data_IF_484503219651
#
_entry.id   IF_484503219651
#
_cell.length_a   1.000
_cell.length_b   1.000
_cell.length_c   1.000
_cell.angle_alpha   90.00
_cell.angle_beta   90.00
_cell.angle_gamma   90.00
#
_symmetry.space_group_name_H-M   'P 1'
#
loop_
_entity.id
_entity.type
_entity.pdbx_description
1 polymer ?
#
# COMPACT_ATOMS: atom_id res chain seq x y z
N UNK A 1 30.75 -14.07 0.09
CA UNK A 1 30.79 -13.22 -0.17
C UNK A 1 31.16 -12.95 -1.84
N UNK A 2 30.99 -13.24 -2.44
CA UNK A 2 31.25 -13.23 -4.23
C UNK A 2 31.56 -12.18 -4.72
N UNK A 3 31.30 -10.82 -4.60
CA UNK A 3 30.82 -9.73 -5.57
C UNK A 3 30.68 -8.42 -4.39
N UNK A 4 31.82 -8.11 -4.08
CA UNK A 4 32.10 -6.97 -3.15
C UNK A 4 31.58 -5.56 -3.49
N UNK A 5 30.61 -5.30 -4.95
CA UNK A 5 29.75 -4.23 -5.41
C UNK A 5 28.59 -4.97 -4.86
N UNK A 6 28.36 -5.90 -4.96
CA UNK A 6 26.99 -6.24 -4.84
C UNK A 6 26.60 -6.32 -3.21
N UNK A 7 27.47 -6.43 -2.85
CA UNK A 7 27.62 -6.69 -1.26
C UNK A 7 27.27 -5.05 -0.66
N UNK A 8 27.92 -4.50 -1.06
CA UNK A 8 27.97 -2.71 -0.89
C UNK A 8 26.88 -2.11 -1.36
N UNK A 9 26.09 -2.53 -2.40
CA UNK A 9 24.83 -2.02 -2.82
C UNK A 9 23.37 -2.39 -2.22
N UNK A 10 23.79 -3.70 -1.79
CA UNK A 10 23.07 -3.94 -0.24
C UNK A 10 22.90 -4.03 0.69
N UNK A 11 24.05 -3.52 1.42
CA UNK A 11 24.60 -3.30 2.75
C UNK A 11 23.70 -1.57 2.93
N UNK A 12 24.53 -1.02 1.74
CA UNK A 12 23.49 0.54 1.98
C UNK A 12 22.02 0.73 1.52
N UNK A 13 21.41 -0.65 0.98
CA UNK A 13 20.11 -0.30 1.10
C UNK A 13 19.52 -0.58 2.32
N UNK A 14 20.20 -1.83 2.92
CA UNK A 14 19.50 -1.94 4.72
C UNK A 14 20.13 -0.69 5.22
N UNK A 15 21.39 -0.61 5.58
CA UNK A 15 22.02 1.01 6.21
C UNK A 15 20.85 2.32 5.90
N UNK A 16 20.61 2.65 4.57
CA UNK A 16 20.36 4.38 4.42
C UNK A 16 19.12 3.84 4.11
N UNK A 17 18.27 2.83 3.52
CA UNK A 17 17.02 2.78 2.69
C UNK A 17 17.03 3.40 1.10
N UNK A 18 17.77 3.78 0.75
CA UNK A 18 18.08 4.01 -0.53
C UNK A 18 19.05 3.14 -1.43
N UNK A 19 17.89 2.52 -2.62
CA UNK A 19 18.80 2.02 -3.72
C UNK A 19 19.59 2.60 -4.16
N UNK A 20 20.75 1.95 -4.51
CA UNK A 20 21.62 2.24 -5.83
C UNK A 20 21.68 1.74 -6.91
N UNK A 21 21.99 1.74 -8.29
CA UNK A 21 22.26 0.86 -9.22
C UNK A 21 23.72 1.09 -9.61
N UNK A 22 24.76 -0.10 -10.21
CA UNK A 22 25.79 0.26 -10.89
C UNK A 22 25.76 -0.06 -12.13
N UNK A 23 26.90 0.31 -12.84
CA UNK A 23 26.27 -0.22 -14.49
C UNK A 23 27.80 0.12 -14.89
N UNK A 24 28.33 -0.74 -15.71
CA UNK A 24 29.66 -1.04 -16.45
C UNK A 24 30.00 0.74 -17.15
N UNK A 25 30.90 1.36 -17.16
CA UNK A 25 31.06 2.94 -17.45
C UNK A 25 31.59 2.59 -18.62
N UNK A 26 32.65 1.59 -18.78
CA UNK A 26 33.51 1.22 -20.43
C UNK A 26 32.38 0.74 -21.29
N UNK A 27 31.52 -0.04 -20.95
CA UNK A 27 30.34 -0.75 -21.71
C UNK A 27 29.68 0.72 -22.25
N UNK A 28 29.21 1.24 -21.37
CA UNK A 28 28.40 2.72 -21.59
C UNK A 28 28.98 3.71 -22.56
N UNK A 29 30.61 3.56 -22.67
CA UNK A 29 31.49 4.70 -23.16
C UNK A 29 32.26 4.55 -24.21
N UNK A 30 32.01 3.15 -24.82
CA UNK A 30 32.26 2.41 -26.17
C UNK A 30 31.75 2.80 -27.21
N UNK A 31 30.28 3.08 -26.52
CA UNK A 31 29.60 3.56 -27.99
C UNK A 31 29.55 5.43 -28.06
N UNK A 32 29.74 5.92 -27.35
CA UNK A 32 29.56 7.70 -27.02
C UNK A 32 30.83 8.20 -26.32
N UNK A 33 31.54 9.05 -27.08
CA UNK A 33 31.84 9.84 -26.03
C UNK A 33 31.28 11.18 -25.15
N UNK A 34 30.32 11.92 -25.58
CA UNK A 34 29.34 12.42 -24.83
C UNK A 34 27.98 11.60 -24.82
N UNK A 35 27.75 11.57 -23.29
CA UNK A 35 26.75 10.87 -22.46
C UNK A 35 25.66 11.80 -22.31
N UNK A 36 24.60 11.87 -22.33
CA UNK A 36 23.79 12.04 -22.05
C UNK A 36 22.38 11.08 -21.48
N UNK A 37 22.42 10.82 -20.48
CA UNK A 37 21.07 10.09 -19.26
C UNK A 37 20.24 11.23 -19.32
N UNK A 38 18.69 10.36 -19.25
CA UNK A 38 17.78 10.84 -19.49
C UNK A 38 16.24 10.19 -18.51
N UNK A 39 15.57 10.77 -18.18
CA UNK A 39 14.60 9.88 -17.79
C UNK A 39 13.56 10.37 -18.60
N UNK A 40 13.00 9.32 -19.62
CA UNK A 40 12.19 9.25 -20.27
C UNK A 40 10.57 8.12 -20.41
N UNK A 41 9.52 8.40 -20.57
CA UNK A 41 9.23 7.33 -21.50
C UNK A 41 9.41 6.48 -22.24
N UNK A 42 9.43 5.29 -21.93
CA UNK A 42 9.26 4.30 -23.11
C UNK A 42 8.51 4.59 -24.23
N UNK A 43 9.00 3.90 -25.80
CA UNK A 43 8.32 3.54 -27.23
C UNK A 43 7.41 2.41 -26.24
N UNK A 44 6.29 2.66 -26.89
CA UNK A 44 5.58 1.37 -27.18
C UNK A 44 6.01 0.46 -27.63
N UNK A 45 5.87 -1.35 -27.42
CA UNK A 45 6.57 -2.07 -28.05
C UNK A 45 8.22 -2.25 -27.73
N UNK A 46 8.75 -1.23 -26.92
CA UNK A 46 10.29 -1.92 -26.91
C UNK A 46 10.56 -2.54 -25.90
N UNK A 47 11.49 -3.15 -25.99
CA UNK A 47 11.75 -4.56 -25.76
C UNK A 47 12.97 -4.32 -24.45
N UNK A 48 13.27 -4.58 -23.35
CA UNK A 48 14.26 -4.57 -22.50
C UNK A 48 14.86 -6.38 -21.81
N UNK A 49 16.03 -6.52 -22.17
CA UNK A 49 16.21 -7.77 -21.49
C UNK A 49 16.76 -7.42 -20.42
N UNK A 50 16.18 -7.67 -18.96
CA UNK A 50 16.71 -7.23 -17.84
C UNK A 50 18.05 -8.17 -17.24
N UNK A 51 18.35 -8.06 -16.01
CA UNK A 51 19.77 -8.99 -15.39
C UNK A 51 18.91 -9.84 -14.81
N UNK A 52 17.95 -10.34 -14.72
CA UNK A 52 17.10 -11.07 -14.17
C UNK A 52 17.19 -12.01 -15.80
N UNK A 53 17.22 -11.86 -16.81
CA UNK A 53 17.34 -12.44 -18.27
C UNK A 53 16.19 -12.65 -18.57
N UNK A 54 15.29 -12.12 -18.37
CA UNK A 54 13.78 -12.06 -19.05
C UNK A 54 13.48 -11.00 -19.76
N UNK A 55 12.97 -10.86 -20.82
CA UNK A 55 12.96 -9.49 -21.61
C UNK A 55 11.28 -8.81 -21.23
N UNK A 56 11.40 -7.51 -20.79
CA UNK A 56 9.83 -7.05 -21.04
C UNK A 56 9.72 -6.30 -22.02
N UNK A 57 8.55 -6.24 -22.44
CA UNK A 57 7.72 -5.35 -23.39
C UNK A 57 7.21 -4.12 -22.69
N UNK A 58 7.68 -2.97 -23.06
CA UNK A 58 7.57 -1.25 -22.38
C UNK A 58 6.23 -0.83 -23.26
N UNK A 59 5.53 0.22 -22.59
CA UNK A 59 4.27 0.79 -22.51
C UNK A 59 4.65 2.53 -22.86
N UNK A 60 4.03 3.19 -23.02
CA UNK A 60 4.46 5.05 -22.96
C UNK A 60 4.75 5.21 -21.38
N UNK A 61 3.31 4.37 -20.36
CA UNK A 61 3.83 5.01 -19.38
C UNK A 61 4.38 4.29 -18.06
N UNK A 62 5.48 3.72 -18.59
CA UNK A 62 6.84 3.32 -18.24
C UNK A 62 8.11 3.67 -18.26
N UNK A 63 8.73 5.00 -17.23
CA UNK A 63 9.81 5.53 -17.44
C UNK A 63 10.93 4.78 -17.33
N UNK A 64 11.70 5.23 -18.51
CA UNK A 64 12.94 4.18 -18.43
C UNK A 64 14.33 5.23 -18.00
N UNK A 65 15.26 4.81 -18.08
CA UNK A 65 16.66 5.19 -17.93
C UNK A 65 17.20 5.44 -19.49
N UNK A 66 17.03 6.04 -20.34
CA UNK A 66 17.75 6.39 -21.99
C UNK A 66 19.05 6.90 -21.70
N UNK A 67 19.90 6.28 -22.41
CA UNK A 67 21.51 6.99 -23.22
C UNK A 67 21.35 6.97 -24.41
N UNK A 68 20.65 8.14 -25.27
CA UNK A 68 20.90 8.40 -26.99
C UNK A 68 20.21 6.76 -27.44
N UNK A 69 19.32 6.89 -26.99
CA UNK A 69 17.74 5.64 -28.01
C UNK A 69 18.37 4.27 -27.44
N UNK A 70 19.58 4.13 -26.25
CA UNK A 70 19.78 2.64 -25.38
C UNK A 70 19.12 2.93 -24.18
N UNK A 71 18.63 2.00 -23.67
CA UNK A 71 17.84 1.26 -22.55
C UNK A 71 18.86 1.17 -21.59
N UNK A 72 18.96 2.36 -21.08
CA UNK A 72 19.81 1.27 -19.54
C UNK A 72 19.02 0.95 -18.47
N UNK A 73 17.95 0.81 -18.16
CA UNK A 73 17.35 0.67 -17.12
C UNK A 73 15.50 0.88 -17.44
N UNK A 74 14.97 0.18 -16.60
CA UNK A 74 13.69 0.76 -16.34
C UNK A 74 13.74 1.47 -15.16
N UNK A 75 13.26 2.83 -14.64
CA UNK A 75 13.44 3.80 -13.65
C UNK A 75 13.25 2.97 -12.29
N UNK A 76 14.08 2.95 -11.54
CA UNK A 76 13.74 2.56 -9.95
C UNK A 76 13.29 1.10 -10.05
N UNK A 77 13.29 0.09 -11.17
CA UNK A 77 12.91 -1.37 -11.08
C UNK A 77 14.13 -2.38 -11.06
N UNK A 78 14.35 -2.30 -12.54
CA UNK A 78 15.44 -3.09 -12.91
C UNK A 78 16.86 -2.56 -14.32
N UNK A 79 17.88 -2.82 -14.26
CA UNK A 79 18.60 -3.01 -14.80
C UNK A 79 18.48 -3.64 -16.27
N UNK A 80 19.34 -2.99 -17.36
CA UNK A 80 19.57 -3.49 -18.63
C UNK A 80 21.00 -4.53 -18.64
N UNK A 81 20.56 -6.25 -18.81
CA UNK A 81 21.84 -7.04 -19.05
C UNK A 81 23.32 -6.79 -19.31
N UNK A 82 23.07 -5.76 -20.64
CA UNK A 82 23.87 -5.33 -21.69
C UNK A 82 25.11 -4.23 -20.58
N UNK A 83 24.51 -3.71 -19.73
CA UNK A 83 25.50 -2.50 -18.87
C UNK A 83 25.79 -3.45 -17.40
N UNK A 84 25.10 -4.44 -17.25
CA UNK A 84 25.80 -4.98 -15.96
C UNK A 84 26.98 -4.63 -15.72
N UNK A 85 27.69 -4.34 -14.66
CA UNK A 85 28.89 -4.58 -14.36
C UNK A 85 29.64 -6.12 -14.09
N UNK A 86 30.71 -6.12 -13.90
CA UNK A 86 31.28 -7.86 -13.92
C UNK A 86 32.24 -7.23 -13.09
N UNK A 87 33.22 -8.29 -12.95
CA UNK A 87 34.43 -8.27 -12.00
C UNK A 87 35.82 -8.00 -13.05
N UNK A 88 35.47 -7.64 -14.25
CA UNK A 88 36.34 -7.12 -14.94
C UNK A 88 36.06 -5.73 -15.09
N UNK A 89 34.92 -4.94 -14.78
CA UNK A 89 35.27 -3.48 -14.59
C UNK A 89 35.94 -2.85 -13.98
N UNK A 90 36.18 -1.37 -14.37
CA UNK A 90 37.83 -0.63 -14.25
C UNK A 90 36.38 0.20 -13.54
N UNK A 91 35.66 0.88 -14.44
CA UNK A 91 35.03 2.09 -14.06
C UNK A 91 33.70 1.96 -14.17
N UNK A 92 33.10 2.43 -13.16
CA UNK A 92 31.33 2.39 -12.53
C UNK A 92 30.96 3.27 -12.49
N UNK A 93 29.57 3.38 -13.30
CA UNK A 93 28.50 4.66 -13.21
C UNK A 93 27.40 4.19 -11.72
N UNK A 94 27.45 5.07 -10.91
CA UNK A 94 26.45 5.03 -10.02
C UNK A 94 25.38 5.73 -9.92
N UNK A 95 24.16 5.30 -9.77
CA UNK A 95 23.06 5.49 -10.05
C UNK A 95 22.39 6.13 -8.55
N UNK A 96 22.35 7.18 -8.32
CA UNK A 96 21.73 7.76 -6.95
C UNK A 96 19.91 8.34 -7.69
N UNK A 97 19.04 8.23 -7.43
CA UNK A 97 17.70 8.67 -7.92
C UNK A 97 16.60 7.90 -6.97
N UNK A 98 15.59 9.47 -7.02
CA UNK A 98 14.47 9.64 -6.19
C UNK A 98 13.41 9.29 -7.51
N UNK A 99 12.57 8.33 -7.31
CA UNK A 99 11.30 7.89 -8.10
C UNK A 99 10.16 8.71 -7.64
N UNK A 100 8.91 8.63 -8.26
CA UNK A 100 7.51 8.95 -7.84
C UNK A 100 7.28 7.75 -7.72
N UNK A 101 6.76 7.61 -6.58
CA UNK A 101 6.08 6.13 -6.06
C UNK A 101 4.81 5.39 -6.18
N UNK A 102 4.03 6.19 -7.11
CA UNK A 102 2.48 6.24 -7.65
C UNK A 102 3.26 5.89 -8.97
N UNK A 103 3.88 6.47 -9.75
CA UNK A 103 4.53 5.70 -11.26
C UNK A 103 4.91 4.36 -11.16
N UNK A 104 6.09 4.50 -9.99
CA UNK A 104 6.87 2.77 -9.63
C UNK A 104 6.00 1.87 -9.09
N UNK A 105 4.52 2.01 -8.63
CA UNK A 105 4.12 1.07 -8.03
C UNK A 105 3.23 0.76 -9.50
N UNK A 106 2.92 1.51 -10.63
CA UNK A 106 1.91 1.27 -11.66
C UNK A 106 2.71 0.38 -12.74
N UNK A 107 4.14 0.80 -12.86
CA UNK A 107 4.95 0.15 -13.64
C UNK A 107 5.28 -1.17 -12.70
N UNK A 108 5.29 -1.44 -11.83
CA UNK A 108 5.87 -3.10 -11.22
C UNK A 108 4.47 -3.79 -11.09
N UNK A 109 2.91 -3.56 -11.27
CA UNK A 109 2.17 -4.18 -10.96
C UNK A 109 1.84 -4.46 -12.96
N UNK A 110 1.76 -3.39 -13.64
CA UNK A 110 1.73 -3.41 -14.85
C UNK A 110 2.49 -4.89 -15.74
N UNK A 111 4.33 -4.87 -15.04
CA UNK A 111 5.27 -5.28 -15.29
C UNK A 111 5.59 -6.83 -14.87
N UNK A 112 4.17 -7.05 -13.52
CA UNK A 112 4.36 -7.99 -12.86
C UNK A 112 5.71 -8.35 -12.16
N UNK A 113 6.81 -7.00 -12.02
CA UNK A 113 7.74 -7.39 -11.85
C UNK A 113 8.11 -6.70 -10.36
N UNK A 114 7.93 -7.29 -9.13
CA UNK A 114 8.27 -6.46 -7.60
C UNK A 114 9.83 -6.48 -6.83
N UNK A 115 11.00 -5.86 -7.03
CA UNK A 115 12.26 -5.99 -6.64
C UNK A 115 12.12 -5.43 -5.27
N UNK A 116 13.21 -5.46 -4.91
CA UNK A 116 13.90 -5.27 -3.04
C UNK A 116 13.57 -3.03 -3.53
N UNK A 117 14.35 -2.72 -4.53
CA UNK A 117 14.17 -1.44 -4.85
C UNK A 117 13.17 -0.86 -5.00
N UNK A 118 12.03 -1.29 -5.94
CA UNK A 118 10.79 -0.81 -6.49
C UNK A 118 9.51 -1.17 -4.96
N UNK A 119 10.46 -1.91 -4.18
CA UNK A 119 9.28 -1.70 -2.94
C UNK A 119 9.63 -0.55 -1.70
N UNK A 120 10.95 0.04 -2.20
CA UNK A 120 11.75 0.99 -1.55
C UNK A 120 10.97 2.25 -1.90
N UNK A 121 11.31 2.27 -3.06
CA UNK A 121 10.57 3.79 -4.02
C UNK A 121 8.97 4.06 -3.95
N UNK A 122 8.26 2.78 -3.85
CA UNK A 122 6.69 2.35 -3.75
C UNK A 122 6.52 3.24 -2.14
N UNK A 123 7.11 2.84 -1.24
CA UNK A 123 6.84 3.64 0.21
C UNK A 123 7.14 5.25 0.35
N UNK A 124 7.85 5.94 -0.52
CA UNK A 124 8.47 6.86 -0.67
C UNK A 124 9.53 7.33 -0.22
N UNK A 125 10.67 7.92 -1.22
CA UNK A 125 12.00 8.36 -0.55
C UNK A 125 12.05 9.67 -0.62
N UNK A 126 12.82 10.45 0.11
CA UNK A 126 12.91 12.03 0.14
C UNK A 126 14.28 12.24 -0.75
N UNK A 127 14.58 13.77 -1.20
CA UNK A 127 15.71 13.90 -1.88
C UNK A 127 16.82 15.02 -1.04
N UNK A 128 16.28 14.86 0.51
CA UNK A 128 17.14 15.38 1.36
C UNK A 128 17.97 14.56 1.53
N UNK A 129 17.97 13.20 2.12
CA UNK A 129 19.09 12.20 2.64
C UNK A 129 19.68 11.64 1.40
N UNK A 130 19.55 11.54 0.25
CA UNK A 130 19.91 10.64 -1.06
C UNK A 130 21.56 11.00 -1.05
N UNK A 131 22.22 12.43 -0.93
CA UNK A 131 23.14 12.89 -1.20
C UNK A 131 24.23 12.51 0.08
N UNK A 132 23.33 12.29 1.64
CA UNK A 132 24.25 11.47 2.57
C UNK A 132 24.47 9.97 2.35
N UNK A 133 23.51 9.82 1.61
CA UNK A 133 23.93 8.32 1.13
C UNK A 133 24.82 8.04 -0.11
N UNK A 134 24.97 9.08 -0.80
CA UNK A 134 25.91 8.75 -2.05
C UNK A 134 27.35 9.27 -1.23
N UNK A 135 27.40 9.97 -0.40
CA UNK A 135 28.68 10.33 0.54
C UNK A 135 28.83 9.34 1.14
N UNK A 136 28.22 8.35 1.59
CA UNK A 136 28.20 6.96 2.31
C UNK A 136 28.96 6.24 1.06
N UNK A 137 28.41 5.47 0.50
CA UNK A 137 28.75 4.55 -0.75
C UNK A 137 30.29 5.13 -0.83
N UNK A 138 30.69 6.39 -1.21
CA UNK A 138 32.24 6.78 -1.82
C UNK A 138 32.90 6.53 -0.74
N UNK A 139 32.62 6.48 0.37
CA UNK A 139 33.28 6.46 1.49
C UNK A 139 34.09 5.15 1.91
N UNK A 140 32.83 3.95 1.89
CA UNK A 140 32.55 2.97 1.83
C UNK A 140 34.09 1.97 0.80
N UNK A 141 33.59 2.94 -0.65
CA UNK A 141 34.54 2.52 -1.74
C UNK A 141 35.97 2.75 -1.34
N UNK A 142 36.05 3.82 -1.06
CA UNK A 142 37.46 4.55 -0.74
C UNK A 142 38.01 4.21 0.21
N UNK A 143 37.27 3.26 1.26
CA UNK A 143 38.10 2.67 2.21
C UNK A 143 38.42 1.08 1.82
N UNK A 144 37.76 0.76 0.46
CA UNK A 144 38.35 -0.61 0.50
C UNK A 144 39.28 -0.34 -0.59
N UNK A 145 39.48 0.79 -1.73
CA UNK A 145 40.03 0.95 -2.49
C UNK A 145 40.92 2.65 -2.34
N UNK A 146 41.80 2.78 -1.55
CA UNK A 146 42.23 4.57 -1.57
C UNK A 146 42.49 5.38 -2.67
N UNK A 147 43.37 4.52 -4.26
CA UNK A 147 43.35 5.02 -5.50
C UNK A 147 41.74 5.59 -6.18
N UNK A 148 40.97 4.62 -5.37
CA UNK A 148 39.40 5.18 -5.83
C UNK A 148 39.65 7.07 -6.41
N UNK A 149 39.00 7.05 -7.55
CA UNK A 149 38.40 8.67 -8.47
C UNK A 149 37.68 8.92 -8.81
N UNK A 150 36.92 9.66 -8.20
CA UNK A 150 35.33 9.61 -8.65
C UNK A 150 34.83 10.96 -9.39
N UNK A 151 33.95 11.69 -9.90
CA UNK A 151 33.07 12.84 -10.13
C UNK A 151 31.81 12.53 -9.76
N UNK A 152 31.37 13.32 -9.06
CA UNK A 152 29.65 13.48 -8.74
C UNK A 152 28.69 14.49 -9.96
N UNK A 153 27.85 13.75 -10.58
CA UNK A 153 26.55 15.32 -11.13
C UNK A 153 25.64 15.03 -11.21
N UNK A 154 25.10 15.99 -10.10
CA UNK A 154 23.80 15.87 -9.52
C UNK A 154 23.10 17.14 -10.71
N UNK A 155 21.77 16.25 -10.84
CA UNK A 155 20.85 16.90 -11.82
C UNK A 155 19.47 17.49 -10.52
N UNK A 156 20.01 18.30 -10.39
CA UNK A 156 18.55 18.51 -9.03
C UNK A 156 17.63 19.48 -9.68
N UNK A 157 16.41 18.77 -9.97
CA UNK A 157 15.33 19.95 -9.69
C UNK A 157 15.74 20.68 -8.04
N UNK A 158 15.61 22.18 -8.00
CA UNK A 158 15.34 22.63 -7.02
C UNK A 158 14.50 22.24 -6.04
N UNK A 159 13.90 20.99 -5.70
CA UNK A 159 12.83 21.05 -4.77
C UNK A 159 13.34 19.99 -3.59
N UNK A 160 14.36 20.44 -2.11
CA UNK A 160 14.32 19.82 -1.33
C UNK A 160 13.36 19.90 -0.86
N UNK A 161 12.56 18.81 -0.80
CA UNK A 161 11.42 18.80 0.42
C UNK A 161 11.29 19.51 1.41
N UNK A 162 10.76 20.18 1.68
CA UNK A 162 10.89 21.21 2.96
C UNK A 162 10.29 20.60 3.87
N UNK A 163 10.86 20.67 5.04
CA UNK A 163 10.71 19.76 6.02
C UNK A 163 9.39 20.72 7.07
N UNK A 164 8.27 19.73 6.84
CA UNK A 164 7.10 20.30 7.10
C UNK A 164 7.14 20.51 9.31
N UNK A 165 6.24 21.58 9.38
CA UNK A 165 6.00 21.25 10.87
C UNK A 165 4.21 21.21 11.54
N UNK A 166 4.64 20.18 12.16
CA UNK A 166 3.14 19.78 12.76
C UNK A 166 2.63 20.56 14.35
N UNK A 167 1.68 20.79 13.99
CA UNK A 167 1.21 21.45 15.37
C UNK A 167 0.75 19.72 16.54
N UNK A 168 1.07 19.77 17.60
CA UNK A 168 0.55 19.10 18.45
C UNK A 168 0.04 19.31 19.63
N UNK A 169 -1.00 18.90 20.12
CA UNK A 169 -1.64 19.77 21.07
C UNK A 169 -1.58 18.95 21.97
N UNK A 170 -1.67 19.04 23.40
CA UNK A 170 -1.35 18.15 24.94
C UNK A 170 -2.58 17.79 24.93
N UNK A 171 -3.45 18.58 25.00
CA UNK A 171 -5.18 17.97 24.89
C UNK A 171 -5.30 17.04 24.03
N UNK A 172 -5.35 17.01 22.37
CA UNK A 172 -5.69 15.93 22.02
C UNK A 172 -4.95 14.49 21.85
N UNK A 173 -3.34 14.13 22.56
CA UNK A 173 -2.75 13.60 23.68
C UNK A 173 -3.53 12.95 24.35
N UNK A 174 -3.57 13.61 25.49
CA UNK A 174 -4.72 12.91 26.40
C UNK A 174 -5.67 12.54 25.84
N UNK A 175 -7.30 13.03 24.98
CA UNK A 175 -8.31 12.60 24.81
C UNK A 175 -8.04 11.53 23.79
N UNK A 176 -6.99 11.30 22.96
CA UNK A 176 -6.60 9.69 22.33
C UNK A 176 -6.05 8.91 23.22
N UNK A 177 -5.30 9.22 23.85
CA UNK A 177 -4.30 7.91 24.39
C UNK A 177 -4.85 7.44 25.81
N UNK A 178 -5.19 8.33 26.71
CA UNK A 178 -6.21 8.38 28.01
C UNK A 178 -5.19 8.40 29.21
N UNK A 179 -5.41 7.61 30.01
CA UNK A 179 -4.57 7.36 31.42
C UNK A 179 -3.46 6.28 31.28
N UNK A 180 -2.68 6.15 31.89
CA UNK A 180 -1.39 5.23 32.10
C UNK A 180 -2.24 4.34 33.34
N UNK A 181 -2.02 2.98 32.86
CA UNK A 181 -2.89 1.96 33.96
C UNK A 181 -1.80 1.61 35.38
N UNK A 182 -0.58 2.28 35.41
CA UNK A 182 0.11 2.23 36.69
C UNK A 182 -0.13 2.92 37.32
N UNK A 183 -0.25 4.50 37.51
CA UNK A 183 -0.83 5.32 38.09
C UNK A 183 -2.30 5.75 38.34
N UNK A 184 -2.88 5.88 37.24
CA UNK A 184 -4.15 6.14 36.53
C UNK A 184 -4.28 7.90 36.14
N UNK A 185 -2.81 8.28 35.74
CA UNK A 185 -2.26 9.74 35.51
C UNK A 185 -2.02 9.82 34.16
N UNK A 186 -2.15 11.13 33.54
CA UNK A 186 -1.99 11.04 32.01
C UNK A 186 -0.31 11.51 31.51
N UNK A 187 -0.10 11.32 30.80
CA UNK A 187 1.22 11.31 30.14
C UNK A 187 1.70 12.85 30.60
N UNK A 188 2.66 13.22 31.05
CA UNK A 188 3.34 14.51 31.77
C UNK A 188 3.89 14.84 30.52
N UNK A 189 4.20 15.93 30.23
CA UNK A 189 4.94 17.11 29.51
C UNK A 189 6.40 16.46 29.20
N UNK A 190 7.05 16.45 30.45
CA UNK A 190 8.58 15.70 30.08
C UNK A 190 8.66 14.52 29.41
N UNK A 191 7.99 13.37 29.74
CA UNK A 191 7.83 12.20 29.37
C UNK A 191 7.03 12.38 27.56
N UNK A 192 6.36 13.33 27.06
CA UNK A 192 6.14 13.57 25.62
C UNK A 192 7.53 13.99 24.99
N UNK A 193 7.64 15.26 25.95
CA UNK A 193 9.15 16.19 25.34
C UNK A 193 10.50 14.69 24.76
N UNK A 194 10.60 13.73 25.83
CA UNK A 194 11.33 12.94 25.73
C UNK A 194 11.53 12.36 24.33
N UNK A 195 10.10 11.16 24.72
CA UNK A 195 9.74 10.37 23.11
C UNK A 195 9.72 11.21 22.23
N UNK A 196 9.90 12.56 21.74
CA UNK A 196 9.96 13.47 20.17
C UNK A 196 11.49 13.42 20.45
N UNK A 197 12.08 13.70 21.64
CA UNK A 197 13.22 13.78 21.28
C UNK A 197 14.28 12.20 20.55
N UNK A 198 13.45 11.27 21.65
CA UNK A 198 14.41 10.15 21.25
C UNK A 198 13.97 9.65 19.97
N UNK A 199 12.81 10.28 19.15
CA UNK A 199 12.99 10.31 17.59
C UNK A 199 13.50 11.16 16.96
N UNK A 200 14.39 11.75 17.29
CA UNK A 200 15.00 12.87 16.65
C UNK A 200 14.15 14.24 16.29
N UNK A 201 12.93 14.21 16.67
CA UNK A 201 11.92 15.69 16.49
C UNK A 201 12.59 16.22 17.16
N UNK A 202 12.95 18.14 16.06
CA UNK A 202 13.03 19.15 16.61
C UNK A 202 11.76 19.70 17.33
N UNK A 203 11.66 20.00 18.43
CA UNK A 203 10.40 20.76 19.06
C UNK A 203 10.81 22.17 19.81
N UNK A 204 9.94 22.94 19.22
CA UNK A 204 9.41 24.30 19.94
C UNK A 204 8.12 24.27 20.59
N UNK A 205 8.30 24.17 22.06
CA UNK A 205 7.03 24.22 22.82
C UNK A 205 6.68 25.41 23.56
N UNK A 206 5.37 25.89 23.11
CA UNK A 206 4.69 26.76 23.50
C UNK A 206 4.16 26.41 25.19
N UNK A 207 4.40 27.32 25.76
CA UNK A 207 4.02 26.68 27.11
C UNK A 207 2.57 27.97 27.54
N UNK A 208 2.41 28.99 27.12
CA UNK A 208 1.20 29.21 27.22
C UNK A 208 -0.46 28.57 26.54
N UNK A 209 -0.43 28.23 25.53
CA UNK A 209 -0.94 27.01 24.43
C UNK A 209 -1.00 25.58 25.28
N UNK A 210 0.52 25.09 25.28
CA UNK A 210 0.76 23.72 25.88
C UNK A 210 0.57 23.05 24.34
N UNK A 211 1.37 23.69 23.12
CA UNK A 211 1.62 23.31 22.16
C UNK A 211 2.63 22.76 21.86
N UNK A 212 3.14 21.98 21.07
CA UNK A 212 4.66 21.72 20.79
C UNK A 212 4.26 22.07 19.26
N UNK A 213 5.44 22.60 18.53
CA UNK A 213 5.29 22.93 17.31
C UNK A 213 6.20 21.75 16.82
N UNK A 214 5.68 21.10 16.18
CA UNK A 214 7.08 19.14 15.81
C UNK A 214 7.60 19.50 14.44
N UNK A 215 9.27 19.55 14.10
CA UNK A 215 9.86 19.63 12.83
C UNK A 215 10.25 18.10 12.71
N UNK A 216 9.33 17.89 11.70
CA UNK A 216 9.31 16.84 11.19
C UNK A 216 10.35 16.19 10.22
N UNK A 217 11.31 15.40 10.43
CA UNK A 217 12.77 15.04 9.70
C UNK A 217 12.49 14.35 8.64
N UNK A 218 13.58 14.72 7.36
CA UNK A 218 13.55 14.17 6.05
C UNK A 218 13.09 13.22 5.79
N UNK A 219 13.80 12.03 6.93
CA UNK A 219 13.71 10.59 6.67
C UNK A 219 11.87 10.08 6.97
N UNK A 220 11.14 11.06 7.58
CA UNK A 220 9.65 10.85 8.41
C UNK A 220 9.07 11.73 7.85
N UNK A 221 9.31 12.72 6.08
CA UNK A 221 8.03 13.09 6.33
C UNK A 221 6.97 12.38 4.99
N UNK A 222 7.34 10.97 4.66
CA UNK A 222 6.36 10.47 3.88
C UNK A 222 5.51 9.36 4.46
N UNK A 223 5.46 9.24 5.77
CA UNK A 223 5.09 9.00 6.85
C UNK A 223 4.29 9.20 7.98
N UNK A 224 4.55 10.66 8.19
CA UNK A 224 4.29 11.48 9.55
C UNK A 224 3.76 12.90 9.04
N UNK A 225 2.82 13.15 8.60
CA UNK A 225 1.83 14.31 7.79
C UNK A 225 0.40 14.56 8.96
N UNK A 226 0.31 14.36 9.83
CA UNK A 226 -0.96 14.76 10.68
C UNK A 226 -0.57 14.42 12.33
N UNK A 227 -0.76 15.73 13.00
CA UNK A 227 -0.97 15.48 14.33
C UNK A 227 -1.20 14.27 15.02
N UNK A 228 -2.08 12.95 14.48
CA UNK A 228 -2.46 12.05 14.96
C UNK A 228 -1.16 10.83 15.27
N UNK A 229 -0.04 11.17 13.79
CA UNK A 229 0.80 10.16 13.70
C UNK A 229 2.09 10.57 14.61
N UNK A 230 2.24 11.56 15.27
CA UNK A 230 3.03 12.17 16.32
C UNK A 230 2.30 11.72 17.49
N UNK A 231 1.12 11.38 17.63
CA UNK A 231 0.44 10.86 18.64
C UNK A 231 0.18 9.50 18.93
N UNK A 232 0.36 8.70 17.85
CA UNK A 232 0.73 7.44 17.61
C UNK A 232 2.43 7.14 18.50
N UNK A 233 3.33 8.04 17.46
CA UNK A 233 4.29 7.51 17.76
C UNK A 233 4.63 7.55 19.47
N UNK A 234 4.41 8.30 20.23
CA UNK A 234 4.29 8.45 21.92
C UNK A 234 3.26 7.50 22.09
N UNK A 235 2.51 7.08 21.76
CA UNK A 235 1.67 6.05 22.14
C UNK A 235 2.29 4.72 22.19
N UNK A 236 3.25 4.34 20.91
CA UNK A 236 4.09 3.48 20.74
C UNK A 236 5.35 2.80 21.42
N UNK A 237 5.77 4.44 21.73
CA UNK A 237 7.29 4.34 22.64
C UNK A 237 6.49 4.25 23.95
N UNK A 238 5.91 5.10 24.43
CA UNK A 238 5.50 4.19 26.02
C UNK A 238 4.94 3.17 26.13
N UNK A 239 4.36 2.69 24.59
CA UNK A 239 3.54 1.41 24.88
C UNK A 239 2.23 1.06 25.38
N UNK A 240 1.69 0.72 24.17
CA UNK A 240 -0.01 0.91 24.26
C UNK A 240 -0.75 0.11 25.59
N UNK A 241 -0.29 -1.38 25.45
CA UNK A 241 -0.56 -1.77 26.88
C UNK A 241 -0.38 -1.32 28.14
N UNK A 242 0.39 -0.06 28.20
CA UNK A 242 0.65 0.68 29.52
C UNK A 242 -0.72 1.32 29.58
N UNK A 243 -1.70 1.92 28.80
CA UNK A 243 -2.32 2.72 28.61
C UNK A 243 -3.92 1.90 29.41
N UNK A 244 -4.99 2.32 29.95
CA UNK A 244 -5.81 1.92 30.92
C UNK A 244 -6.75 1.65 29.56
N UNK A 245 -7.36 0.58 29.57
CA UNK A 245 -8.46 0.58 28.52
C UNK A 245 -9.91 0.81 29.31
N UNK A 246 -10.55 1.53 29.10
CA UNK A 246 -11.56 2.01 29.18
C UNK A 246 -13.39 1.58 27.72
N UNK A 247 -13.83 1.31 28.33
CA UNK A 247 -15.24 1.44 27.86
C UNK A 247 -15.51 2.96 27.50
N UNK A 248 -16.30 3.36 26.44
CA UNK A 248 -16.98 4.43 26.09
C UNK A 248 -18.23 4.94 26.61
N UNK A 249 -18.45 5.94 27.99
CA UNK A 249 -19.61 6.05 28.21
C UNK A 249 -20.81 5.95 27.65
N UNK A 250 -21.52 5.19 27.37
CA UNK A 250 -22.67 5.30 26.48
C UNK A 250 -23.87 6.54 27.23
N UNK A 251 -23.74 7.55 26.57
CA UNK A 251 -24.61 9.03 26.98
C UNK A 251 -26.13 8.64 26.29
N UNK A 252 -26.27 7.70 25.42
CA UNK A 252 -27.46 7.31 24.71
C UNK A 252 -27.97 5.84 24.93
N UNK A 253 -29.24 5.35 25.19
CA UNK A 253 -29.02 3.84 24.64
C UNK A 253 -29.97 3.99 23.59
N UNK A 254 -29.33 3.06 22.43
CA UNK A 254 -30.09 2.41 20.98
C UNK A 254 -30.97 2.44 21.01
N UNK A 255 -32.01 2.88 20.08
CA UNK A 255 -33.54 2.13 20.14
C UNK A 255 -32.83 1.47 18.74
N UNK A 256 -33.98 0.04 18.56
CA UNK A 256 -33.88 -0.74 17.53
C UNK A 256 -34.35 0.15 16.53
N UNK A 257 -33.97 -0.03 15.00
CA UNK A 257 -35.04 0.46 14.29
C UNK A 257 -36.13 -0.14 13.23
N UNK A 258 -37.15 0.16 13.01
CA UNK A 258 -38.36 -0.52 12.44
C UNK A 258 -38.15 -1.66 11.76
N UNK A 259 -37.41 -0.81 10.78
CA UNK A 259 -37.02 -2.76 9.99
C UNK A 259 -36.38 -3.73 10.32
N UNK A 260 -35.30 -3.28 11.47
CA UNK A 260 -34.80 -4.43 12.20
C UNK A 260 -36.12 -5.10 13.30
N UNK A 261 -36.21 -4.34 13.62
CA UNK A 261 -37.80 -5.45 14.66
C UNK A 261 -38.77 -6.23 13.56
N UNK A 262 -39.31 -5.55 12.55
CA UNK A 262 -39.88 -6.25 11.63
C UNK A 262 -39.46 -7.33 11.48
N UNK A 263 -37.87 -7.36 10.46
CA UNK A 263 -37.65 -8.42 10.16
C UNK A 263 -36.70 -9.52 11.20
N UNK A 264 -36.81 -8.85 12.53
CA UNK A 264 -36.99 -9.98 13.38
C UNK A 264 -38.09 -11.24 14.26
N UNK A 265 -39.01 -10.44 13.78
CA UNK A 265 -40.24 -10.98 13.85
C UNK A 265 -40.55 -11.97 12.83
N UNK A 266 -40.21 -11.82 11.59
CA UNK A 266 -40.35 -12.53 10.62
C UNK A 266 -39.79 -13.43 10.69
N UNK A 267 -38.54 -13.05 10.80
CA UNK A 267 -37.53 -14.10 11.32
C UNK A 267 -38.09 -15.18 12.01
N UNK A 268 -38.05 -14.73 13.21
CA UNK A 268 -38.65 -15.62 14.24
C UNK A 268 -39.96 -16.98 13.90
N UNK A 269 -40.81 -16.23 13.33
CA UNK A 269 -41.54 -16.82 12.73
C UNK A 269 -41.59 -18.06 11.94
N UNK A 270 -40.65 -17.42 10.82
CA UNK A 270 -40.05 -18.65 9.52
C UNK A 270 -39.61 -19.77 10.47
N UNK A 271 -38.64 -19.47 11.48
CA UNK A 271 -37.92 -20.66 12.39
C UNK A 271 -38.63 -21.29 13.29
N UNK A 272 -39.99 -20.55 13.82
CA UNK A 272 -41.01 -21.59 14.03
C UNK A 272 -41.46 -22.16 13.34
N UNK A 273 -42.02 -22.41 12.43
CA UNK A 273 -42.47 -22.89 11.22
C UNK A 273 -41.41 -24.04 10.63
N UNK A 274 -39.91 -24.22 11.19
CA UNK A 274 -39.31 -25.20 10.97
C UNK A 274 -38.28 -24.55 9.48
N UNK A 275 -37.95 -23.45 9.07
CA UNK A 275 -37.76 -23.24 8.17
C UNK A 275 -35.95 -22.39 8.59
N UNK A 276 -35.31 -22.81 7.36
CA UNK A 276 -33.93 -22.41 7.60
C UNK A 276 -33.85 -21.08 7.18
N UNK A 277 -33.17 -20.16 8.13
CA UNK A 277 -32.21 -19.33 7.46
C UNK A 277 -31.36 -18.76 6.79
N UNK A 278 -31.01 -18.52 5.32
CA UNK A 278 -30.13 -18.63 4.55
C UNK A 278 -29.49 -17.75 3.96
N UNK A 279 -27.94 -17.89 3.85
CA UNK A 279 -27.20 -16.65 3.59
C UNK A 279 -26.62 -17.21 2.26
N UNK A 280 -26.82 -15.88 1.18
CA UNK A 280 -26.19 -16.30 -0.49
C UNK A 280 -25.14 -14.77 -0.83
N UNK A 281 -24.26 -15.55 -1.59
CA UNK A 281 -23.97 -14.19 -1.86
C UNK A 281 -24.62 -13.19 -3.31
N UNK A 282 -24.49 -12.13 -2.69
CA UNK A 282 -25.46 -11.47 -3.33
C UNK A 282 -24.46 -11.00 -4.80
N UNK A 283 -23.55 -11.37 -5.34
CA UNK A 283 -22.43 -11.45 -6.00
C UNK A 283 -22.76 -12.64 -6.80
N UNK A 284 -22.90 -13.18 -8.37
CA UNK A 284 -23.54 -14.27 -8.98
C UNK A 284 -22.49 -14.28 -10.40
N UNK A 285 -22.79 -15.25 -10.78
CA UNK A 285 -21.53 -15.42 -12.28
C UNK A 285 -21.89 -14.73 -13.24
N UNK A 286 -21.76 -14.04 -14.54
CA UNK A 286 -22.18 -13.30 -15.15
C UNK A 286 -23.04 -14.05 -16.02
N UNK A 287 -24.72 -13.40 -15.90
CA UNK A 287 -25.65 -13.95 -16.59
C UNK A 287 -26.09 -12.93 -17.75
N UNK A 288 -25.65 -11.78 -17.75
CA UNK A 288 -26.06 -10.40 -18.93
C UNK A 288 -27.01 -9.72 -18.72
N UNK A 289 -28.02 -10.43 -17.63
CA UNK A 289 -29.27 -9.43 -16.72
C UNK A 289 -28.91 -8.15 -15.81
N UNK A 290 -27.86 -8.84 -14.78
CA UNK A 290 -27.66 -8.00 -13.46
C UNK A 290 -26.77 -6.19 -14.12
N UNK A 291 -26.35 -6.21 -12.97
CA UNK A 291 -25.39 -4.82 -12.82
C UNK A 291 -24.22 -5.85 -12.98
N UNK A 292 -23.30 -5.29 -13.49
CA UNK A 292 -22.09 -5.83 -14.18
C UNK A 292 -20.61 -4.90 -12.82
N UNK A 293 -20.06 -5.51 -12.57
CA UNK A 293 -18.86 -5.12 -11.63
C UNK A 293 -17.83 -4.63 -12.86
N UNK A 294 -17.00 -3.67 -12.64
CA UNK A 294 -16.41 -2.77 -13.37
C UNK A 294 -14.57 -3.67 -13.67
N UNK A 295 -14.39 -4.47 -12.34
CA UNK A 295 -13.20 -5.06 -11.84
C UNK A 295 -13.37 -5.79 -10.66
N UNK A 296 -14.53 -7.08 -11.49
CA UNK A 296 -14.55 -8.16 -9.83
C UNK A 296 -13.06 -9.15 -9.34
N UNK A 297 -13.09 -9.13 -8.52
CA UNK A 297 -12.13 -9.70 -7.88
C UNK A 297 -11.83 -11.48 -8.52
N UNK A 298 -12.92 -11.95 -8.76
CA UNK A 298 -13.34 -13.30 -9.40
C UNK A 298 -14.26 -12.93 -10.65
N UNK A 299 -14.06 -14.26 -11.76
CA UNK A 299 -15.34 -14.16 -12.79
C UNK A 299 -16.44 -14.81 -12.56
N UNK A 300 -16.25 -15.63 -11.39
CA UNK A 300 -17.38 -16.41 -11.25
C UNK A 300 -18.30 -15.11 -10.17
N UNK A 301 -17.74 -14.47 -9.80
CA UNK A 301 -18.94 -13.12 -8.99
C UNK A 301 -18.49 -11.65 -9.54
N UNK A 302 -19.39 -11.46 -10.42
CA UNK A 302 -19.49 -10.46 -11.22
C UNK A 302 -19.90 -9.82 -11.71
N UNK A 303 -21.45 -10.20 -11.29
CA UNK A 303 -22.50 -9.75 -11.44
C UNK A 303 -23.53 -9.45 -10.22
N UNK A 304 -24.28 -8.45 -9.86
CA UNK A 304 -25.07 -8.14 -8.99
C UNK A 304 -26.60 -9.07 -9.16
N UNK A 305 -26.98 -10.00 -8.48
CA UNK A 305 -28.08 -10.49 -8.72
C UNK A 305 -29.77 -9.52 -8.70
N UNK A 306 -30.32 -10.14 -9.35
CA UNK A 306 -31.14 -8.94 -9.36
C UNK A 306 -32.76 -10.30 -8.58
N UNK A 307 -32.44 -11.43 -8.30
CA UNK A 307 -33.57 -12.03 -7.51
C UNK A 307 -32.82 -13.02 -6.31
N UNK A 308 -33.44 -13.12 -5.24
CA UNK A 308 -32.91 -14.43 -4.53
C UNK A 308 -33.11 -15.84 -4.77
N UNK A 309 -34.15 -16.16 -5.74
CA UNK A 309 -34.46 -17.61 -6.30
C UNK A 309 -33.74 -18.09 -6.62
N UNK A 310 -33.04 -17.67 -7.96
CA UNK A 310 -32.32 -18.31 -8.58
C UNK A 310 -31.00 -18.79 -7.49
N UNK A 311 -30.31 -18.00 -6.74
CA UNK A 311 -29.28 -18.27 -5.34
C UNK A 311 -29.89 -19.81 -4.53
N UNK A 312 -31.29 -19.40 -3.92
CA UNK A 312 -31.74 -20.77 -3.60
C UNK A 312 -32.37 -22.08 -4.42
N UNK A 313 -32.47 -22.02 -5.16
CA UNK A 313 -32.52 -22.84 -6.39
C UNK A 313 -31.36 -23.94 -7.19
N UNK A 314 -30.14 -23.18 -6.57
CA UNK A 314 -29.24 -23.52 -6.81
C UNK A 314 -29.03 -24.79 -5.77
N UNK A 315 -28.73 -23.73 -4.54
CA UNK A 315 -28.33 -24.45 -2.84
C UNK A 315 -28.97 -25.42 -2.92
N UNK A 316 -30.34 -25.89 -3.05
CA UNK A 316 -31.55 -26.74 -3.18
C UNK A 316 -30.72 -27.99 -4.25
N UNK A 317 -30.72 -27.66 -5.42
CA UNK A 317 -29.95 -28.24 -6.32
C UNK A 317 -28.73 -29.18 -5.63
N UNK A 318 -27.93 -28.37 -5.18
CA UNK A 318 -26.88 -29.06 -4.97
C UNK A 318 -26.98 -29.81 -3.89
N UNK A 319 -27.92 -29.56 -2.45
CA UNK A 319 -28.41 -30.20 -1.69
C UNK A 319 -28.50 -31.69 -2.23
N UNK A 320 -29.35 -31.47 -3.15
CA UNK A 320 -30.08 -32.98 -3.43
C UNK A 320 -29.36 -33.69 -3.85
N UNK A 321 -28.62 -33.30 -4.75
CA UNK A 321 -27.41 -33.68 -5.63
C UNK A 321 -26.20 -34.47 -4.47
N UNK A 322 -26.62 -34.14 -3.39
CA UNK A 322 -25.41 -34.63 -2.24
C UNK A 322 -25.92 -35.62 -1.60
N UNK A 323 -27.46 -36.03 -1.81
CA UNK A 323 -28.04 -36.87 -1.24
C UNK A 323 -29.01 -36.22 0.31
N UNK A 324 -29.03 -35.12 0.50
CA UNK A 324 -29.71 -34.09 1.72
C UNK A 324 -31.08 -34.01 0.92
N UNK A 325 -32.08 -33.90 2.01
CA UNK A 325 -33.54 -33.73 1.77
C UNK A 325 -33.31 -32.35 1.35
N UNK A 326 -34.69 -31.97 0.35
CA UNK A 326 -35.53 -31.03 -0.03
C UNK A 326 -34.94 -29.88 1.22
N UNK A 327 -34.38 -28.91 0.26
CA UNK A 327 -34.03 -27.45 1.45
C UNK A 327 -35.50 -26.41 1.49
N UNK A 328 -35.48 -26.80 3.31
CA UNK A 328 -36.50 -25.48 3.67
C UNK A 328 -35.85 -24.62 4.57
N UNK A 329 -36.04 -23.35 3.61
CA UNK A 329 -35.56 -22.14 4.01
C UNK A 329 -35.85 -21.05 3.38
N UNK A 330 -35.37 -19.88 4.32
CA UNK A 330 -35.68 -18.38 3.97
C UNK A 330 -34.48 -17.56 3.98
N UNK A 331 -34.24 -16.42 2.90
CA UNK A 331 -33.47 -15.47 2.89
C UNK A 331 -33.70 -14.20 2.76
N UNK A 332 -33.55 -13.58 3.51
CA UNK A 332 -33.69 -11.71 3.43
C UNK A 332 -32.21 -11.14 2.63
N UNK A 333 -32.40 -10.57 1.69
CA UNK A 333 -31.24 -10.21 1.31
C UNK A 333 -31.60 -8.92 0.14
N UNK A 334 -30.61 -8.64 -0.23
CA UNK A 334 -30.68 -7.19 -1.30
C UNK A 334 -30.88 -7.64 -3.01
N UNK A 335 -31.40 -6.97 -3.38
CA UNK A 335 -31.24 -6.92 -5.16
C UNK A 335 -31.07 -6.18 -5.51
N UNK A 336 -30.73 -6.13 -6.99
CA UNK A 336 -30.22 -4.70 -7.61
C UNK A 336 -30.77 -4.84 -8.99
N UNK A 337 -31.04 -3.48 -9.12
CA UNK A 337 -31.78 -3.27 -10.60
C UNK A 337 -31.46 -1.81 -11.24
N UNK A 338 -31.47 -1.46 -12.80
CA UNK A 338 -31.26 -1.01 -12.85
C UNK A 338 -32.42 0.06 -13.70
N UNK A 339 -32.26 1.26 -13.29
CA UNK A 339 -33.82 2.10 -13.81
C UNK A 339 -33.50 2.75 -15.13
N UNK A 340 -34.25 2.89 -16.12
CA UNK A 340 -34.56 3.45 -17.33
C UNK A 340 -33.50 4.99 -17.20
N UNK A 341 -33.34 5.52 -15.78
CA UNK A 341 -32.79 6.56 -16.01
C UNK A 341 -31.23 6.19 -15.48
N UNK A 342 -30.88 5.32 -15.81
CA UNK A 342 -29.20 5.11 -15.16
C UNK A 342 -29.11 5.06 -13.57
N UNK A 343 -30.00 4.92 -12.76
CA UNK A 343 -30.06 4.59 -11.66
C UNK A 343 -29.98 3.54 -10.56
N UNK A 344 -29.52 2.90 -9.97
CA UNK A 344 -28.99 1.62 -9.56
C UNK A 344 -30.16 2.07 -8.23
N UNK A 345 -30.74 1.08 -8.27
CA UNK A 345 -31.83 0.17 -7.00
C UNK A 345 -31.24 -0.57 -6.07
N UNK A 346 -31.28 -0.84 -4.82
CA UNK A 346 -31.27 -1.32 -4.13
C UNK A 346 -32.22 -1.93 -3.42
N UNK A 347 -32.84 -3.01 -3.56
CA UNK A 347 -33.93 -3.11 -2.31
C UNK A 347 -33.68 -4.63 -1.29
N UNK A 348 -34.13 -4.68 -0.44
CA UNK A 348 -33.87 -5.55 0.51
C UNK A 348 -35.15 -6.89 0.22
N UNK A 349 -35.23 -7.86 -0.18
CA UNK A 349 -36.48 -8.42 -0.26
C UNK A 349 -36.38 -10.08 1.06
N UNK A 350 -37.57 -10.55 0.90
CA UNK A 350 -37.03 -11.75 1.52
C UNK A 350 -37.69 -13.05 0.64
N UNK A 351 -37.65 -13.65 -0.02
CA UNK A 351 -37.46 -14.97 -0.30
C UNK A 351 -37.38 -16.19 0.44
N UNK A 352 -38.03 -17.89 0.01
CA UNK A 352 -38.39 -18.84 0.81
C UNK A 352 -38.62 -20.06 -0.10
N UNK A 353 -37.47 -20.90 0.37
CA UNK A 353 -38.44 -22.28 -0.57
C UNK A 353 -38.95 -23.15 0.66
N UNK A 354 -39.91 -23.94 0.44
CA UNK A 354 -40.40 -25.43 0.85
C UNK A 354 -40.17 -26.33 -0.45
N UNK A 355 -39.82 -27.72 0.18
CA UNK A 355 -39.63 -28.77 -0.47
C UNK A 355 -40.07 -29.63 0.04
N UNK A 356 -41.06 -30.68 -0.50
CA UNK A 356 -41.83 -31.81 -0.14
C UNK A 356 -40.71 -32.75 -0.90
N UNK A 357 -40.40 -33.77 0.50
CA UNK A 357 -39.47 -35.56 -0.05
C UNK A 357 -40.63 -36.57 -1.35
N UNK A 358 -41.57 -35.89 -1.90
CA UNK A 358 -42.84 -36.71 -2.34
C UNK A 358 -43.54 -35.55 -3.34
N UNK A 359 -43.36 -35.76 -4.72
CA UNK A 359 -44.44 -34.86 -5.67
C UNK A 359 -45.58 -35.78 -5.54
N UNK A 360 -46.69 -35.51 -5.04
CA UNK A 360 -48.14 -36.54 -5.59
C UNK A 360 -48.51 -35.90 -6.49
#
# INVERSE_FOLDING_TARGET
PSNNLLDFQKYLLLETGYPFEFYDLEKIRIKNNNFSLKLIPAKNGEKLTANNNLTYELTENIHVINLKNQLLSIGGLISNLDYQYTTSSRSILIEAAVFNSKKIRNTSRTLGLRTERSIKYEKGLTNNDIIKSVCRILSLLKFYNNALTYKIHTVAHNSYDKEPSIELKYTNILEVLGLTKKNLKQLTIHQIYNYLNSLNFTTKFDSKKIIWHVKIPSSRIADITHEIDLIEEIGRLHGFNNFDINLPKIKKIGTEDCSYQSRKKINTCFRNEGLNELFQYSLIKEEGVGIKLVNPLLSEYSELRQTLLKSLLQTSSKNVKQGNLPLQGFEFGHVFFESQCFKYIEKEYISGMFGATEIK
#
